data_IF_623737874796
#
_entry.id   IF_623737874796
#
_cell.length_a   1.000
_cell.length_b   1.000
_cell.length_c   1.000
_cell.angle_alpha   90.00
_cell.angle_beta   90.00
_cell.angle_gamma   90.00
#
_symmetry.space_group_name_H-M   'P 1'
#
loop_
_entity.id
_entity.type
_entity.pdbx_description
1 polymer ?
#
# COMPACT_ATOMS: atom_id res chain seq x y z
N UNK A 1 8.49 0.17 6.31
CA UNK A 1 8.30 -0.85 6.73
C UNK A 1 9.60 -1.81 6.89
N UNK A 2 10.23 -2.39 8.13
CA UNK A 2 11.50 -3.31 7.97
C UNK A 2 11.26 -4.38 8.55
N UNK A 3 11.83 -5.51 7.59
CA UNK A 3 11.84 -6.85 7.88
C UNK A 3 13.20 -7.16 7.92
N UNK A 4 13.23 -7.92 9.03
CA UNK A 4 14.48 -8.63 9.63
C UNK A 4 14.28 -10.05 10.45
N UNK A 5 15.29 -11.47 9.95
CA UNK A 5 14.63 -12.26 9.91
C UNK A 5 13.32 -12.88 10.43
N UNK A 6 12.37 -12.80 9.41
CA UNK A 6 11.21 -12.89 8.89
C UNK A 6 10.40 -12.59 9.92
N UNK A 7 10.65 -11.02 11.07
CA UNK A 7 10.07 -10.39 11.66
C UNK A 7 9.89 -9.15 10.91
N UNK A 8 8.64 -8.76 11.11
CA UNK A 8 8.11 -7.59 10.49
C UNK A 8 7.73 -6.37 11.83
N UNK A 9 8.31 -4.87 11.42
CA UNK A 9 8.21 -4.18 12.53
C UNK A 9 7.73 -3.16 11.44
N UNK A 10 6.79 -2.27 11.87
CA UNK A 10 6.18 -0.86 11.49
C UNK A 10 6.05 -0.06 11.81
N UNK A 11 6.65 0.96 11.33
CA UNK A 11 5.89 2.49 11.99
C UNK A 11 4.70 2.65 12.45
N UNK A 12 4.47 3.73 12.85
CA UNK A 12 2.66 4.16 13.65
C UNK A 12 2.46 4.18 12.51
N UNK A 13 2.60 5.16 11.81
CA UNK A 13 2.11 5.76 10.33
C UNK A 13 1.95 4.51 9.22
N UNK A 14 2.85 3.09 9.19
CA UNK A 14 2.45 2.18 8.38
C UNK A 14 1.42 1.01 8.92
N UNK A 15 1.34 1.23 10.24
CA UNK A 15 0.45 0.55 10.87
C UNK A 15 -0.69 1.01 10.70
N UNK A 16 -1.28 2.39 10.65
CA UNK A 16 -2.41 2.80 10.52
C UNK A 16 -3.11 2.89 9.14
N UNK A 17 -2.32 2.54 8.25
CA UNK A 17 -2.36 2.59 6.56
C UNK A 17 -2.62 0.93 6.29
N UNK A 18 -2.07 0.38 7.30
CA UNK A 18 -2.01 -1.28 7.02
C UNK A 18 -3.45 -1.42 7.93
N UNK A 19 -4.26 -0.94 8.74
CA UNK A 19 -4.95 -1.15 9.71
C UNK A 19 -6.25 -0.75 8.57
N UNK A 20 -6.01 0.38 8.06
CA UNK A 20 -7.30 1.20 7.12
C UNK A 20 -7.57 0.13 6.19
N UNK A 21 -6.30 -0.34 5.44
CA UNK A 21 -6.77 -0.92 4.48
C UNK A 21 -7.20 -2.52 4.19
N UNK A 22 -6.90 -3.20 5.70
CA UNK A 22 -7.09 -5.11 5.96
C UNK A 22 -7.85 -5.12 6.73
N UNK A 23 -8.22 -3.57 7.67
CA UNK A 23 -8.86 -3.88 8.97
C UNK A 23 -8.41 -4.60 10.08
N UNK A 24 -6.98 -4.96 9.93
CA UNK A 24 -6.21 -5.64 10.76
C UNK A 24 -6.50 -5.41 12.19
N UNK A 25 -6.85 -6.34 13.31
CA UNK A 25 -7.11 -5.84 14.75
C UNK A 25 -5.90 -5.88 15.77
N UNK A 26 -4.42 -5.93 15.01
CA UNK A 26 -3.36 -6.30 15.20
C UNK A 26 -2.07 -6.10 14.62
N UNK A 27 -1.43 -5.45 15.19
CA UNK A 27 0.31 -5.19 14.31
C UNK A 27 0.92 -7.00 13.70
N UNK A 28 0.87 -7.20 12.71
CA UNK A 28 1.85 -8.01 12.36
C UNK A 28 3.32 -8.30 12.86
N UNK A 29 3.70 -9.41 13.06
CA UNK A 29 4.93 -9.88 13.77
C UNK A 29 6.04 -10.36 12.59
N UNK A 30 5.18 -10.97 11.69
CA UNK A 30 5.64 -12.37 10.92
C UNK A 30 4.73 -12.00 9.27
N UNK A 31 5.87 -12.65 8.47
CA UNK A 31 5.49 -12.63 7.17
C UNK A 31 4.07 -13.11 7.28
N UNK A 32 3.50 -14.44 7.87
CA UNK A 32 2.85 -15.40 7.71
C UNK A 32 1.51 -14.39 8.01
N UNK A 33 1.35 -13.61 9.89
CA UNK A 33 0.92 -12.84 9.83
C UNK A 33 0.27 -11.47 9.52
N UNK A 34 1.04 -11.40 8.37
CA UNK A 34 1.00 -10.05 7.50
C UNK A 34 -0.46 -10.46 6.51
N UNK A 35 0.59 -11.62 5.75
CA UNK A 35 -0.41 -11.90 4.59
C UNK A 35 -1.22 -12.61 4.98
N UNK A 36 -1.85 -13.18 5.80
CA UNK A 36 -2.66 -13.74 6.58
C UNK A 36 -4.25 -13.07 6.98
N UNK A 37 -3.24 -11.88 7.41
CA UNK A 37 -4.22 -10.12 8.02
C UNK A 37 -5.30 -9.76 6.55
N UNK A 38 -3.92 -10.03 5.23
CA UNK A 38 -4.10 -9.66 3.69
C UNK A 38 -5.04 -10.12 3.27
N UNK A 39 -5.49 -11.84 3.40
CA UNK A 39 -6.28 -12.69 2.94
C UNK A 39 -7.61 -12.37 4.36
N UNK A 40 -7.39 -11.87 5.33
CA UNK A 40 -8.57 -11.74 5.89
C UNK A 40 -9.33 -9.97 5.75
N UNK A 41 -8.56 -9.62 5.49
CA UNK A 41 -9.31 -7.99 4.96
C UNK A 41 -9.53 -7.95 3.40
N UNK A 42 -9.05 -9.02 2.66
CA UNK A 42 -9.86 -8.99 1.14
C UNK A 42 -10.85 -9.76 1.45
N UNK A 43 -11.37 -10.60 2.25
CA UNK A 43 -12.65 -11.37 2.31
C UNK A 43 -13.77 -10.94 3.30
N UNK A 44 -13.08 -9.54 4.06
CA UNK A 44 -14.14 -8.85 4.44
C UNK A 44 -14.13 -7.50 3.29
N UNK A 45 -14.02 -7.38 2.65
CA UNK A 45 -14.33 -6.31 1.16
C UNK A 45 -15.20 -6.63 0.59
N UNK A 46 -14.83 -7.78 0.41
CA UNK A 46 -15.90 -8.78 -0.34
C UNK A 46 -17.13 -9.14 0.35
N UNK A 47 -17.30 -9.39 1.67
CA UNK A 47 -18.31 -9.64 2.36
C UNK A 47 -19.18 -8.23 2.30
N UNK A 48 -18.75 -7.25 2.80
CA UNK A 48 -19.48 -6.28 2.83
C UNK A 48 -20.12 -5.51 2.07
N UNK A 49 -19.23 -5.49 0.68
CA UNK A 49 -19.45 -4.31 -0.88
C UNK A 49 -19.59 -5.56 -1.47
N UNK A 50 -20.10 -6.09 -2.27
CA UNK A 50 -20.56 -7.17 -3.38
C UNK A 50 -20.21 -5.87 -4.83
N UNK A 51 -20.03 -5.01 -4.66
CA UNK A 51 -20.15 -4.27 -5.80
C UNK A 51 -18.68 -3.97 -6.30
N UNK A 52 -18.42 -3.27 -7.33
CA UNK A 52 -17.10 -3.05 -8.24
C UNK A 52 -15.95 -2.76 -7.11
N UNK A 53 -16.73 -1.63 -5.97
CA UNK A 53 -15.61 -1.37 -5.26
C UNK A 53 -14.80 -2.03 -3.84
N UNK A 54 -16.16 -2.82 -3.61
CA UNK A 54 -15.31 -3.92 -2.36
C UNK A 54 -14.18 -5.03 -3.41
N UNK A 55 -14.55 -5.13 -4.53
CA UNK A 55 -13.72 -5.72 -5.38
C UNK A 55 -12.48 -5.74 -5.51
N UNK A 56 -12.26 -3.67 -5.74
CA UNK A 56 -11.22 -3.15 -5.72
C UNK A 56 -10.24 -3.40 -4.53
N UNK A 57 -10.66 -2.99 -3.50
CA UNK A 57 -10.38 -2.68 -2.18
C UNK A 57 -9.55 -4.58 -1.72
N UNK A 58 -10.60 -5.31 -2.34
CA UNK A 58 -10.00 -6.77 -2.03
C UNK A 58 -8.95 -6.99 -2.89
N UNK A 59 -8.49 -6.92 -4.34
CA UNK A 59 -7.43 -6.80 -4.72
C UNK A 59 -6.06 -6.30 -4.44
N UNK A 60 -6.58 -4.72 -3.61
CA UNK A 60 -5.52 -3.93 -3.40
C UNK A 60 -5.08 -4.86 -1.70
N UNK A 61 -5.74 -5.04 -1.22
CA UNK A 61 -5.10 -6.25 -0.22
C UNK A 61 -4.80 -7.04 -0.52
N UNK A 62 -4.86 -7.78 -1.59
CA UNK A 62 -3.96 -9.00 -1.76
C UNK A 62 -2.62 -8.41 -2.10
N UNK A 63 -2.57 -7.39 -3.02
CA UNK A 63 -1.40 -6.92 -3.79
C UNK A 63 -0.50 -6.50 -3.04
N UNK A 64 -0.29 -6.11 -1.64
CA UNK A 64 0.49 -6.18 -0.61
C UNK A 64 1.06 -6.94 -0.09
N UNK A 65 0.81 -8.38 -0.15
CA UNK A 65 1.55 -9.42 0.54
C UNK A 65 2.69 -9.95 0.22
N UNK A 66 3.49 -9.70 0.95
CA UNK A 66 4.74 -10.92 0.52
C UNK A 66 4.18 -11.91 -1.05
N UNK A 67 5.32 -11.75 -1.22
CA UNK A 67 5.49 -12.70 -2.41
C UNK A 67 6.40 -13.78 -2.09
N UNK A 68 6.92 -15.17 -3.31
CA UNK A 68 7.25 -16.17 -2.57
C UNK A 68 9.00 -16.09 -2.68
N UNK A 69 9.38 -14.41 -3.35
CA UNK A 69 11.01 -13.94 -2.87
C UNK A 69 10.64 -13.29 -1.74
N UNK A 70 10.13 -13.20 -0.93
CA UNK A 70 9.94 -12.02 0.64
C UNK A 70 9.76 -10.54 -0.30
N UNK A 71 9.67 -10.30 -1.38
CA UNK A 71 9.28 -8.58 -1.60
C UNK A 71 7.84 -8.47 -1.33
N UNK A 72 7.87 -7.26 -0.22
CA UNK A 72 5.83 -6.85 -0.31
C UNK A 72 5.88 -5.50 -0.98
N UNK A 73 4.69 -4.92 -1.35
CA UNK A 73 4.28 -4.06 -2.07
C UNK A 73 4.26 -2.84 -0.92
N UNK A 74 4.82 -2.91 0.03
CA UNK A 74 3.99 -2.18 1.20
C UNK A 74 5.27 -1.27 2.07
N UNK A 75 5.13 0.00 2.09
CA UNK A 75 3.57 0.76 2.12
C UNK A 75 3.31 0.93 0.78
N UNK A 76 1.82 0.19 0.46
CA UNK A 76 1.39 0.72 -1.23
C UNK A 76 1.22 1.85 -1.37
N UNK A 77 1.93 2.26 -2.29
CA UNK A 77 2.36 3.30 -3.41
C UNK A 77 0.84 4.20 -3.31
N UNK A 78 0.63 5.12 -2.71
CA UNK A 78 -0.10 6.41 -2.30
C UNK A 78 -0.52 6.78 -3.80
N UNK A 79 0.21 6.93 -4.64
CA UNK A 79 -0.21 7.61 -6.00
C UNK A 79 -1.12 6.48 -6.62
N UNK A 80 -0.59 5.13 -6.80
CA UNK A 80 -1.02 4.45 -7.17
C UNK A 80 -2.50 3.62 -6.99
N UNK A 81 -2.65 4.20 -5.55
CA UNK A 81 -4.22 4.03 -4.93
C UNK A 81 -4.96 4.92 -5.20
N UNK A 82 -4.24 6.27 -5.23
CA UNK A 82 -5.13 7.53 -5.66
C UNK A 82 -5.28 7.68 -7.32
N UNK A 83 -4.80 6.79 -8.34
CA UNK A 83 -5.42 6.43 -9.51
C UNK A 83 -6.31 5.37 -9.55
N UNK A 84 -6.14 4.22 -9.00
CA UNK A 84 -7.30 3.74 -9.04
C UNK A 84 -8.49 4.39 -8.34
N UNK A 85 -8.75 4.73 -7.12
CA UNK A 85 -9.69 5.56 -6.60
C UNK A 85 -10.63 6.43 -7.91
N UNK A 86 -9.29 7.08 -8.56
CA UNK A 86 -9.76 7.74 -9.63
C UNK A 86 -10.38 7.14 -11.19
N UNK A 87 -9.88 5.86 -11.25
CA UNK A 87 -10.14 5.72 -12.94
C UNK A 87 -10.64 4.20 -12.58
N UNK A 88 -10.52 3.81 -11.41
CA UNK A 88 -11.18 2.47 -11.71
C UNK A 88 -10.54 1.19 -11.72
N UNK A 89 -8.94 1.20 -12.06
CA UNK A 89 -8.05 -0.20 -12.94
C UNK A 89 -6.66 0.50 -12.28
N UNK A 90 -5.74 -0.66 -12.49
CA UNK A 90 -4.49 -0.51 -12.10
C UNK A 90 -3.43 0.63 -13.52
N UNK A 91 -2.71 1.14 -13.08
CA UNK A 91 -1.74 2.10 -13.95
C UNK A 91 -0.78 1.45 -14.68
N UNK A 92 -0.70 1.29 -15.69
CA UNK A 92 0.51 1.55 -15.86
C UNK A 92 1.72 2.01 -15.74
N UNK A 93 3.08 2.17 -16.00
CA UNK A 93 3.86 2.81 -15.40
C UNK A 93 4.10 4.44 -16.44
N UNK A 94 3.43 4.54 -17.80
CA UNK A 94 3.33 5.26 -18.80
C UNK A 94 2.61 6.25 -17.83
N UNK A 95 1.31 5.45 -17.56
CA UNK A 95 -0.25 6.07 -16.68
C UNK A 95 -0.08 6.49 -15.36
N UNK A 96 1.48 6.17 -14.83
CA UNK A 96 1.69 6.09 -13.52
C UNK A 96 2.30 7.66 -13.87
N UNK A 97 3.19 8.02 -14.99
CA UNK A 97 4.03 9.30 -14.79
C UNK A 97 3.23 10.48 -14.97
N UNK A 98 2.17 9.68 -16.09
CA UNK A 98 1.23 10.93 -16.45
C UNK A 98 0.39 11.83 -15.24
N UNK A 99 -0.08 10.74 -14.38
CA UNK A 99 -0.87 10.64 -13.55
C UNK A 99 -0.06 12.01 -12.34
N UNK A 100 1.65 11.51 -12.40
CA UNK A 100 1.83 12.33 -11.30
C UNK A 100 2.23 13.62 -12.04
N UNK A 101 2.52 13.88 -13.37
CA UNK A 101 2.81 15.19 -13.81
C UNK A 101 0.95 16.53 -13.83
N UNK A 102 -0.10 15.64 -13.69
CA UNK A 102 -1.71 15.97 -13.63
C UNK A 102 -1.45 16.57 -12.31
N UNK A 103 -1.59 15.93 -11.26
CA UNK A 103 -1.77 16.15 -9.93
C UNK A 103 -0.75 16.63 -8.78
N UNK A 104 0.40 18.16 -9.49
CA UNK A 104 0.84 18.85 -8.58
C UNK A 104 0.54 19.97 -8.00
N UNK A 105 0.06 20.12 -6.82
CA UNK A 105 0.45 21.15 -6.06
C UNK A 105 2.32 20.91 -5.93
N UNK A 106 2.83 21.98 -6.11
CA UNK A 106 4.24 22.62 -5.84
C UNK A 106 4.27 22.10 -4.20
N UNK A 107 4.94 21.52 -3.64
CA UNK A 107 5.55 21.75 -2.34
C UNK A 107 7.05 21.28 -2.39
N UNK A 108 7.65 22.42 -1.81
CA UNK A 108 8.95 22.66 -1.78
C UNK A 108 9.63 21.76 -1.28
N UNK A 109 10.86 20.69 -1.85
CA UNK A 109 11.38 19.22 -1.82
C UNK A 109 12.63 19.71 -1.53
N UNK A 110 12.87 19.43 0.16
CA UNK A 110 14.20 19.88 0.96
C UNK A 110 15.33 19.40 -0.83
N UNK A 111 15.79 20.66 -0.83
CA UNK A 111 17.11 20.55 -1.82
C UNK A 111 18.59 20.19 -0.72
N UNK A 112 19.42 18.86 -1.20
CA UNK A 112 20.53 18.88 -0.76
C UNK A 112 21.10 19.78 -0.48
N UNK A 113 22.00 20.96 0.76
CA UNK A 113 22.84 21.83 0.58
C UNK A 113 23.92 20.83 0.75
N UNK A 114 24.89 21.48 -0.50
CA UNK A 114 26.50 21.18 -0.26
C UNK A 114 27.14 21.79 0.68
N UNK A 115 28.10 21.85 1.53
CA UNK A 115 28.65 22.69 2.17
C UNK A 115 29.42 22.96 1.28
N UNK A 116 30.06 24.39 1.27
CA UNK A 116 31.01 25.25 0.58
C UNK A 116 32.42 25.07 0.97
N UNK A 117 33.41 24.68 -0.08
CA UNK A 117 34.83 24.22 0.77
C UNK A 117 35.00 25.76 -0.05
#
# INVERSE_FOLDING_TARGET
MLVVEHLITMSDLEWSQFQEMTRAPWRPRTIDEFNAMCDLGSAVHLAEDTMSMGTVFAENTQRIKFGQDGQANFPADRRKLAYIEKYGHSPTNEQMEEFNRGDSPQRPGLSLVKPSN
#
